data_IF_467247792987
#
_entry.id   IF_467247792987
#
_cell.length_a   1.000
_cell.length_b   1.000
_cell.length_c   1.000
_cell.angle_alpha   90.00
_cell.angle_beta   90.00
_cell.angle_gamma   90.00
#
_symmetry.space_group_name_H-M   'P 1'
#
loop_
_entity.id
_entity.type
_entity.pdbx_description
1 polymer ?
#
# COMPACT_ATOMS: atom_id res chain seq x y z
N UNK A 1 -71.38 35.26 -6.86
CA UNK A 1 -71.32 36.70 -6.10
C UNK A 1 -70.78 36.46 -5.16
N UNK A 2 -70.08 37.49 -4.61
CA UNK A 2 -68.68 37.14 -3.36
C UNK A 2 -67.75 36.83 -3.16
N UNK A 3 -66.44 37.69 -3.12
CA UNK A 3 -65.89 38.93 -3.15
C UNK A 3 -64.30 38.83 -3.01
N UNK A 4 -63.96 39.61 -3.63
CA UNK A 4 -62.20 39.94 -3.87
C UNK A 4 -62.01 41.22 -2.54
N UNK A 5 -61.44 41.04 -1.55
CA UNK A 5 -60.67 41.75 -1.45
C UNK A 5 -59.29 41.18 0.03
N UNK A 6 -58.68 41.41 -0.51
CA UNK A 6 -57.10 42.23 0.02
C UNK A 6 -56.48 42.15 1.21
N UNK A 7 -55.10 42.24 1.00
CA UNK A 7 -53.94 42.79 1.73
C UNK A 7 -53.38 41.80 3.14
N UNK A 8 -51.90 41.53 2.95
CA UNK A 8 -50.93 41.88 3.39
C UNK A 8 -49.56 41.01 3.46
N UNK A 9 -48.81 42.05 3.45
CA UNK A 9 -47.40 41.34 3.14
C UNK A 9 -46.88 41.19 4.18
N UNK A 10 -45.45 40.40 4.38
CA UNK A 10 -44.61 40.57 5.58
C UNK A 10 -43.88 38.99 6.82
N UNK A 11 -42.77 38.91 6.19
CA UNK A 11 -41.75 38.28 7.00
C UNK A 11 -42.57 36.96 7.64
N UNK A 12 -41.66 35.86 8.09
CA UNK A 12 -39.66 35.67 7.85
C UNK A 12 -39.96 33.90 7.32
N UNK A 13 -39.14 33.72 6.66
CA UNK A 13 -38.08 32.66 6.85
C UNK A 13 -37.62 32.19 7.91
N UNK A 14 -38.09 31.19 8.61
CA UNK A 14 -37.24 30.49 9.91
C UNK A 14 -36.58 29.52 9.24
N UNK A 15 -35.19 29.87 8.80
CA UNK A 15 -34.17 28.54 8.23
C UNK A 15 -34.04 28.31 9.53
N UNK A 16 -34.80 27.10 10.06
CA UNK A 16 -34.15 26.57 11.16
C UNK A 16 -33.14 25.43 10.92
N UNK A 17 -31.71 26.32 11.51
CA UNK A 17 -30.85 25.07 11.54
C UNK A 17 -31.28 24.45 12.87
N UNK A 18 -31.33 22.51 12.44
CA UNK A 18 -31.23 22.16 13.31
C UNK A 18 -30.02 21.82 13.69
N UNK A 19 -29.86 21.42 14.76
CA UNK A 19 -28.45 20.79 14.94
C UNK A 19 -28.05 19.58 14.26
N UNK A 20 -26.84 20.49 13.14
CA UNK A 20 -26.47 19.03 12.61
C UNK A 20 -25.58 18.00 12.98
N UNK A 21 -26.38 16.92 13.51
CA UNK A 21 -25.91 15.80 13.33
C UNK A 21 -24.52 15.42 12.55
N UNK A 22 -23.59 16.32 12.60
CA UNK A 22 -22.26 15.71 12.27
C UNK A 22 -21.95 13.99 11.96
N UNK A 23 -22.36 13.68 10.70
CA UNK A 23 -22.11 11.58 10.66
C UNK A 23 -21.04 11.57 11.58
N UNK A 24 -21.07 10.52 12.32
CA UNK A 24 -19.85 9.90 12.71
C UNK A 24 -18.64 9.59 11.47
N UNK A 25 -17.86 10.84 11.92
CA UNK A 25 -16.57 11.07 11.30
C UNK A 25 -16.37 10.03 9.89
N UNK A 26 -16.79 9.73 8.66
CA UNK A 26 -16.42 8.67 7.76
C UNK A 26 -15.00 8.28 8.49
N UNK A 27 -14.95 6.94 8.79
CA UNK A 27 -13.38 6.47 8.53
C UNK A 27 -13.17 6.25 7.61
N UNK A 28 -11.88 7.16 6.94
CA UNK A 28 -12.10 6.44 5.73
C UNK A 28 -11.47 5.52 4.91
N UNK A 29 -12.49 5.08 4.44
CA UNK A 29 -12.18 4.00 3.36
C UNK A 29 -10.06 4.02 3.64
N UNK A 30 -10.09 3.12 4.05
CA UNK A 30 -8.38 3.37 4.15
C UNK A 30 -8.06 2.79 2.23
N UNK A 31 -7.21 3.31 1.53
CA UNK A 31 -6.53 2.95 0.24
C UNK A 31 -6.94 1.37 0.29
N UNK A 32 -7.66 0.27 -0.62
CA UNK A 32 -6.82 -0.75 -0.58
C UNK A 32 -5.80 0.48 -1.94
N UNK A 33 -4.82 -0.06 -2.71
CA UNK A 33 -3.74 0.27 -3.22
C UNK A 33 -2.24 -0.55 -2.97
N UNK A 34 -1.31 -0.27 -3.88
CA UNK A 34 -0.60 -0.62 -3.95
C UNK A 34 1.06 0.87 -4.00
N UNK A 35 1.79 0.36 -3.57
CA UNK A 35 2.85 1.97 -3.83
C UNK A 35 4.28 0.67 -3.55
N UNK A 36 5.36 1.62 -4.21
CA UNK A 36 6.72 1.41 -3.72
C UNK A 36 7.07 2.77 -2.69
N UNK A 37 7.48 1.98 -1.72
CA UNK A 37 8.57 2.09 -1.02
C UNK A 37 10.00 2.70 -0.65
N UNK A 38 10.40 3.79 -0.23
CA UNK A 38 11.75 3.58 -0.51
C UNK A 38 12.38 3.38 1.53
N UNK A 39 13.21 2.71 1.68
CA UNK A 39 13.97 2.14 2.93
C UNK A 39 15.06 2.94 2.81
N UNK A 40 15.84 2.61 3.94
CA UNK A 40 17.19 2.79 4.14
C UNK A 40 18.16 1.96 3.39
N UNK A 41 17.55 0.78 3.40
CA UNK A 41 18.75 -0.04 3.09
C UNK A 41 18.13 -1.47 1.81
N UNK A 42 16.99 -0.32 0.72
CA UNK A 42 16.34 -0.94 -0.60
C UNK A 42 15.55 -0.43 -0.33
N UNK A 43 14.25 -0.98 -0.90
CA UNK A 43 12.92 -0.64 -1.15
C UNK A 43 11.79 -1.81 -1.17
N UNK A 44 10.49 -1.56 -0.82
CA UNK A 44 9.92 -2.23 -0.71
C UNK A 44 8.18 -1.86 -1.52
N UNK A 45 7.96 -2.92 -2.42
CA UNK A 45 6.65 -2.64 -2.56
C UNK A 45 5.39 -2.73 -2.10
N UNK A 46 4.36 -2.71 -1.59
CA UNK A 46 3.12 -3.85 -1.01
C UNK A 46 2.10 -3.32 -1.67
N UNK A 47 1.07 -4.45 -1.26
CA UNK A 47 -0.59 -3.82 -1.45
C UNK A 47 -1.23 -4.04 -0.62
N UNK A 48 -1.57 -3.54 -0.13
CA UNK A 48 -2.87 -3.29 1.40
C UNK A 48 -3.99 -3.25 0.68
N UNK A 49 -4.75 -3.40 1.82
CA UNK A 49 -6.31 -3.46 2.25
C UNK A 49 -6.91 -2.72 3.22
N UNK A 50 -7.64 -1.79 2.92
CA UNK A 50 -8.17 -1.27 4.52
C UNK A 50 -7.53 -1.20 5.78
N UNK A 51 -6.13 -0.16 5.37
CA UNK A 51 -5.16 -0.10 6.19
C UNK A 51 -4.13 -1.31 6.31
N UNK A 52 -4.03 -2.31 5.93
CA UNK A 52 -3.64 -3.77 6.06
C UNK A 52 -2.50 -4.17 5.13
N UNK A 53 -1.45 -4.15 5.73
CA UNK A 53 -0.74 -4.74 4.46
C UNK A 53 -0.85 -6.30 4.21
N UNK A 54 -1.34 -7.00 3.15
CA UNK A 54 -1.36 -8.05 2.57
C UNK A 54 -0.06 -8.89 2.24
N UNK A 55 0.69 -7.54 1.18
CA UNK A 55 1.81 -8.52 0.69
C UNK A 55 2.85 -7.94 0.74
N UNK A 56 3.96 -8.05 0.63
CA UNK A 56 5.40 -7.06 0.82
C UNK A 56 6.08 -7.70 -0.07
N UNK A 57 7.15 -7.09 -1.42
CA UNK A 57 7.85 -7.65 -2.31
C UNK A 57 9.03 -6.72 -2.04
N UNK A 58 10.59 -6.34 -0.94
CA UNK A 58 11.46 -6.15 -0.36
C UNK A 58 12.12 -6.44 -2.14
N UNK A 59 13.36 -5.28 -2.45
CA UNK A 59 14.45 -5.35 -3.36
C UNK A 59 15.49 -4.58 -2.44
N UNK A 60 17.00 -5.30 -2.54
CA UNK A 60 17.82 -5.17 -2.50
C UNK A 60 18.49 -3.90 -2.71
N UNK A 61 17.95 -3.19 -3.56
CA UNK A 61 18.40 -1.67 -4.13
C UNK A 61 17.26 -0.83 -3.61
N UNK A 62 18.23 0.29 -3.26
CA UNK A 62 17.01 1.83 -3.12
C UNK A 62 16.68 1.89 -4.00
N UNK A 63 15.39 2.88 -4.17
CA UNK A 63 14.26 3.24 -4.83
C UNK A 63 14.84 4.46 -5.73
N UNK A 64 15.38 4.33 -6.62
CA UNK A 64 16.16 5.28 -7.68
C UNK A 64 15.17 6.63 -8.22
N UNK A 65 13.51 6.48 -8.30
CA UNK A 65 12.81 7.47 -8.09
C UNK A 65 11.97 7.40 -6.92
N UNK A 66 11.29 8.72 -6.88
CA UNK A 66 10.13 8.07 -5.49
C UNK A 66 8.82 8.11 -6.03
N UNK A 67 8.70 8.11 -7.39
CA UNK A 67 7.40 7.98 -8.57
C UNK A 67 7.74 6.72 -8.90
N UNK A 68 8.53 5.95 -8.78
CA UNK A 68 8.30 4.45 -9.70
C UNK A 68 6.90 4.17 -10.24
N UNK A 69 6.80 3.49 -11.10
CA UNK A 69 5.38 3.26 -10.87
C UNK A 69 4.79 2.06 -10.45
N UNK A 70 3.75 1.83 -9.52
CA UNK A 70 3.32 0.78 -8.43
C UNK A 70 2.85 -0.54 -9.46
N UNK A 71 3.28 -0.96 -10.85
CA UNK A 71 3.45 -2.15 -11.51
C UNK A 71 4.94 -2.81 -11.77
N UNK A 72 5.75 -2.53 -11.03
CA UNK A 72 6.98 -2.97 -10.97
C UNK A 72 7.74 -2.15 -9.79
N UNK A 73 8.41 -2.91 -9.16
CA UNK A 73 10.06 -2.62 -8.15
C UNK A 73 11.03 -2.40 -8.95
N UNK A 74 11.98 -1.76 -8.74
CA UNK A 74 13.76 -1.94 -9.46
C UNK A 74 14.59 -2.60 -7.75
N UNK A 75 15.22 -3.35 -8.93
CA UNK A 75 16.56 -4.22 -7.95
C UNK A 75 17.46 -3.64 -9.01
N UNK A 76 18.51 -2.86 -8.31
CA UNK A 76 19.76 -2.94 -8.91
C UNK A 76 19.79 -2.33 -10.50
N UNK A 77 19.10 -1.77 -10.70
CA UNK A 77 18.88 -0.62 -11.95
C UNK A 77 17.84 -1.56 -13.00
N UNK A 78 17.36 -2.73 -12.71
CA UNK A 78 16.44 -3.52 -13.22
C UNK A 78 15.00 -3.73 -12.81
N UNK A 79 14.06 -2.84 -13.70
CA UNK A 79 12.83 -3.13 -13.66
C UNK A 79 12.13 -4.62 -13.77
N UNK A 80 11.49 -4.97 -12.17
CA UNK A 80 10.82 -6.48 -12.06
C UNK A 80 9.31 -6.35 -12.20
N UNK A 81 8.42 -6.61 -13.10
CA UNK A 81 6.99 -6.41 -13.21
C UNK A 81 6.37 -7.10 -11.70
N UNK A 82 5.51 -6.85 -11.05
CA UNK A 82 4.71 -7.11 -10.40
C UNK A 82 3.57 -7.23 -10.12
N UNK A 83 2.77 -8.07 -10.39
CA UNK A 83 1.03 -8.46 -10.03
C UNK A 83 0.51 -9.31 -8.61
N UNK A 84 -0.22 -8.49 -7.68
CA UNK A 84 -0.85 -9.25 -6.97
C UNK A 84 -2.35 -9.22 -6.96
N UNK A 85 -2.94 -10.81 -7.31
CA UNK A 85 -4.12 -11.23 -7.33
C UNK A 85 -4.86 -11.43 -6.03
N UNK A 86 -4.56 -10.92 -5.05
CA UNK A 86 -5.20 -11.72 -3.89
C UNK A 86 -6.14 -10.27 -2.98
N UNK A 87 -6.62 -11.18 -2.06
CA UNK A 87 -7.51 -10.26 -1.50
C UNK A 87 -7.62 -9.81 0.29
N UNK A 88 -6.61 -10.88 0.75
CA UNK A 88 -6.62 -10.98 2.28
C UNK A 88 -4.82 -11.25 2.66
N UNK A 89 -3.94 -11.65 1.89
CA UNK A 89 -3.02 -11.89 1.60
C UNK A 89 -2.51 -13.26 1.71
N UNK A 90 -3.62 -13.97 2.13
CA UNK A 90 -3.42 -15.46 2.53
C UNK A 90 -3.52 -16.58 1.52
N UNK A 91 -4.39 -15.42 0.33
CA UNK A 91 -4.74 -17.05 -0.71
C UNK A 91 -5.30 -16.30 -2.12
N UNK A 92 -4.76 -16.78 -3.07
CA UNK A 92 -4.16 -16.34 -4.42
C UNK A 92 -2.92 -16.19 -4.81
N UNK A 93 -2.73 -15.30 -6.05
CA UNK A 93 -1.67 -15.25 -6.63
C UNK A 93 -0.47 -13.94 -6.67
N UNK A 94 0.86 -14.10 -6.37
CA UNK A 94 1.47 -13.20 -7.11
C UNK A 94 1.84 -13.51 -8.62
N UNK A 95 2.27 -12.52 -9.59
CA UNK A 95 3.34 -12.33 -10.61
C UNK A 95 4.57 -11.63 -10.44
N UNK A 96 5.73 -12.42 -10.06
CA UNK A 96 7.13 -11.58 -10.30
C UNK A 96 7.94 -11.64 -11.47
N UNK A 97 8.42 -11.10 -12.54
CA UNK A 97 8.82 -11.56 -13.46
C UNK A 97 8.24 -12.22 -14.46
N UNK A 98 6.78 -12.61 -14.28
CA UNK A 98 5.82 -13.02 -15.52
C UNK A 98 5.65 -14.49 -14.24
N UNK A 99 6.78 -15.24 -13.43
CA UNK A 99 6.79 -15.91 -12.54
C UNK A 99 5.15 -16.26 -11.65
N UNK A 100 4.26 -16.70 -12.30
CA UNK A 100 3.69 -17.02 -10.74
C UNK A 100 3.90 -17.83 -9.32
N UNK A 101 3.64 -17.32 -8.15
CA UNK A 101 3.95 -17.96 -6.90
C UNK A 101 2.41 -17.81 -5.89
N UNK A 102 2.22 -18.70 -5.38
CA UNK A 102 1.11 -19.41 -4.63
C UNK A 102 1.20 -18.41 -3.37
N UNK A 103 0.08 -17.83 -2.75
CA UNK A 103 0.28 -16.63 -1.89
C UNK A 103 0.22 -17.15 -0.02
N UNK A 104 -0.62 -18.34 -0.49
CA UNK A 104 -0.10 -19.15 0.72
C UNK A 104 0.70 -20.20 0.94
N UNK A 105 1.59 -20.17 0.07
CA UNK A 105 3.11 -20.64 0.86
C UNK A 105 3.82 -19.14 1.44
N UNK A 106 3.64 -18.03 1.61
CA UNK A 106 3.64 -16.71 1.92
C UNK A 106 3.87 -15.87 1.17
N UNK A 107 3.21 -14.52 1.97
CA UNK A 107 3.18 -13.25 1.64
C UNK A 107 4.32 -12.23 1.48
N UNK A 108 5.23 -12.48 1.60
CA UNK A 108 6.69 -11.77 1.65
C UNK A 108 7.52 -12.18 0.78
N UNK A 109 8.03 -11.40 -0.08
CA UNK A 109 8.62 -12.05 -1.59
C UNK A 109 10.20 -11.15 -1.02
N UNK A 110 11.15 -11.56 -1.28
CA UNK A 110 12.64 -11.23 -1.50
C UNK A 110 13.11 -10.96 -2.92
N UNK A 111 13.51 -9.89 -3.57
CA UNK A 111 13.53 -10.15 -4.80
C UNK A 111 15.06 -9.42 -5.54
N UNK A 112 16.06 -9.87 -5.91
CA UNK A 112 17.42 -9.63 -6.10
C UNK A 112 17.20 -9.49 -7.12
N UNK A 113 18.13 -8.85 -7.84
CA UNK A 113 18.76 -9.19 -9.66
C UNK A 113 20.28 -9.08 -9.24
N UNK A 114 20.73 -8.99 -8.53
CA UNK A 114 22.32 -8.97 -8.12
C UNK A 114 23.23 -9.74 -8.78
N UNK A 115 24.72 -9.21 -9.97
CA UNK A 115 24.79 -9.97 -11.08
C UNK A 115 24.39 -10.43 -12.15
N UNK A 116 23.09 -9.49 -12.05
CA UNK A 116 22.43 -10.10 -13.61
C UNK A 116 21.66 -11.21 -13.23
N UNK A 117 21.22 -11.79 -11.90
CA UNK A 117 20.89 -13.14 -11.50
C UNK A 117 19.42 -12.99 -11.18
N UNK A 118 18.36 -13.03 -11.90
CA UNK A 118 16.86 -13.07 -10.71
C UNK A 118 16.61 -13.94 -9.67
N UNK A 119 16.49 -13.60 -8.58
CA UNK A 119 16.43 -14.39 -7.40
C UNK A 119 14.71 -14.27 -6.90
N UNK A 120 14.31 -14.78 -6.33
CA UNK A 120 12.96 -14.72 -5.43
C UNK A 120 13.01 -15.80 -4.64
N UNK A 121 13.17 -15.49 -3.40
CA UNK A 121 12.74 -16.13 -2.00
C UNK A 121 11.25 -15.94 -1.53
N UNK A 122 10.58 -16.74 -1.11
CA UNK A 122 9.05 -16.49 -0.55
C UNK A 122 9.34 -16.65 1.26
N UNK A 123 8.59 -16.00 1.58
CA UNK A 123 8.31 -16.57 2.99
C UNK A 123 6.74 -15.91 3.57
N UNK A 124 6.60 -16.94 4.62
CA UNK A 124 5.18 -16.27 5.55
C UNK A 124 5.65 -15.72 6.41
N UNK A 125 4.71 -14.69 6.36
CA UNK A 125 5.22 -13.42 7.93
C UNK A 125 3.39 -13.13 8.37
N UNK A 126 3.03 -12.84 9.52
CA UNK A 126 2.40 -12.01 9.70
C UNK A 126 2.34 -10.75 9.39
N UNK A 127 1.18 -9.95 8.73
CA UNK A 127 1.59 -8.43 8.19
C UNK A 127 0.11 -7.77 8.80
N UNK A 128 -0.88 -8.68 9.78
CA UNK A 128 -1.81 -8.20 9.97
C UNK A 128 -1.60 -6.79 10.87
N UNK A 129 -0.57 -6.18 11.21
CA UNK A 129 0.13 -5.44 12.33
C UNK A 129 1.02 -4.43 11.66
N UNK A 130 1.52 -4.63 10.15
CA UNK A 130 2.15 -3.81 9.62
C UNK A 130 1.38 -2.82 8.64
N UNK A 131 1.60 -1.48 9.13
CA UNK A 131 0.98 -0.31 8.17
C UNK A 131 1.53 -0.22 7.30
N UNK A 132 0.64 0.05 5.88
CA UNK A 132 1.30 0.27 4.75
C UNK A 132 2.03 1.76 4.65
N UNK A 133 3.16 1.84 4.80
CA UNK A 133 3.71 3.13 5.17
C UNK A 133 4.96 2.94 5.53
N UNK A 134 6.60 3.66 5.03
CA UNK A 134 7.46 3.30 4.94
C UNK A 134 8.09 3.06 6.49
N UNK A 135 8.18 4.01 7.34
CA UNK A 135 8.01 3.66 8.82
C UNK A 135 7.89 2.08 9.23
N UNK A 136 6.58 1.79 8.90
CA UNK A 136 6.27 0.55 9.38
C UNK A 136 6.68 -0.70 8.79
N UNK A 137 6.93 -0.26 7.42
CA UNK A 137 7.58 -1.29 6.83
C UNK A 137 9.14 -1.60 6.88
N UNK A 138 9.41 -0.64 7.17
CA UNK A 138 11.28 -0.40 7.55
C UNK A 138 11.06 -1.13 9.15
N UNK A 139 10.28 -0.78 9.87
CA UNK A 139 10.33 -1.31 11.69
C UNK A 139 10.11 -2.91 11.61
N UNK A 140 9.06 -3.03 10.57
CA UNK A 140 8.65 -4.50 9.91
C UNK A 140 9.78 -5.40 9.92
N UNK A 141 10.64 -4.96 8.85
CA UNK A 141 11.97 -5.64 8.08
C UNK A 141 13.11 -5.55 8.68
N UNK A 142 13.47 -4.51 9.53
CA UNK A 142 14.54 -5.06 10.54
C UNK A 142 14.29 -5.92 11.62
N UNK A 143 12.89 -5.80 12.25
CA UNK A 143 12.27 -6.92 13.49
C UNK A 143 12.73 -7.94 12.73
N UNK A 144 12.90 -8.62 11.72
CA UNK A 144 12.41 -9.95 10.77
C UNK A 144 14.25 -10.22 10.55
N UNK A 145 14.87 -11.44 11.42
CA UNK A 145 15.99 -11.59 11.11
C UNK A 145 16.72 -11.58 9.25
N UNK A 146 15.75 -12.89 8.51
CA UNK A 146 15.62 -13.51 6.96
C UNK A 146 15.58 -12.11 6.33
N UNK A 147 14.54 -10.71 6.50
CA UNK A 147 14.49 -9.74 5.73
C UNK A 147 15.73 -8.61 5.96
N UNK A 148 15.97 -8.52 7.09
CA UNK A 148 16.80 -7.50 7.98
C UNK A 148 18.17 -8.06 7.41
N UNK A 149 18.58 -9.59 7.20
CA UNK A 149 19.97 -10.28 6.16
C UNK A 149 19.80 -9.92 5.01
N UNK A 150 18.97 -10.08 4.52
CA UNK A 150 18.73 -9.56 2.82
C UNK A 150 19.10 -7.91 2.76
N UNK A 151 18.22 -7.23 3.51
CA UNK A 151 18.11 -5.91 3.49
C UNK A 151 19.84 -4.91 3.37
N UNK A 152 20.40 -5.71 4.44
CA UNK A 152 21.73 -5.59 4.92
C UNK A 152 22.81 -5.77 4.06
N UNK A 153 22.33 -6.86 2.84
CA UNK A 153 23.65 -7.39 2.07
C UNK A 153 23.18 -6.70 0.77
N UNK A 154 21.98 -5.44 0.99
CA UNK A 154 21.65 -4.79 -0.09
C UNK A 154 23.30 -3.85 -0.35
N UNK A 155 23.53 -3.69 -1.41
CA UNK A 155 24.59 -2.60 -1.99
C UNK A 155 23.64 -1.06 -1.76
N UNK A 156 24.86 0.44 -1.10
CA UNK A 156 24.39 1.57 -0.99
C UNK A 156 24.33 1.86 -2.64
N UNK A 157 22.66 2.81 -2.71
CA UNK A 157 22.76 3.73 -3.94
C UNK A 157 24.21 4.19 -4.31
N UNK A 158 24.67 3.92 -5.53
CA UNK A 158 25.61 5.01 -5.77
C UNK A 158 25.24 6.36 -5.86
N UNK A 159 25.42 7.51 -5.41
CA UNK A 159 24.93 8.37 -5.27
C UNK A 159 25.86 9.44 -6.68
#
# INVERSE_FOLDING_TARGET
MKNILVLIALASLIIGCGPKQTPPAEIPKGPSGTANVRLSKGAAWFASRDIVTTVLVFTDSPLADANDPEEHVTSHGTKVPVVANTRDGRSGTISIAGTEYDVANGNVFLVSTVDGKFKVQQLARDLMQVQPNAENIEKFAMADQEIGAFLNAAEPAKK
#
